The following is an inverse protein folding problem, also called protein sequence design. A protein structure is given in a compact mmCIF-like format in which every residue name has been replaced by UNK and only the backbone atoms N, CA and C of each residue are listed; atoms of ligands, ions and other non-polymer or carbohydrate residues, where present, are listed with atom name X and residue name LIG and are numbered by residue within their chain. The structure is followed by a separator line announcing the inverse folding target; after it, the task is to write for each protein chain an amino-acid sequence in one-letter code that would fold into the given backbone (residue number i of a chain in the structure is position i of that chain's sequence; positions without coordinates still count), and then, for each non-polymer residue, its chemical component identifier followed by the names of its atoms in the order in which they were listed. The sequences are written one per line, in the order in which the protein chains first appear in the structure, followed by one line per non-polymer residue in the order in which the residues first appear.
data_IF_338139870720
#
_entry.id   IF_338139870720
#
_cell.length_a   1.000
_cell.length_b   1.000
_cell.length_c   1.000
_cell.angle_alpha   90.00
_cell.angle_beta   90.00
_cell.angle_gamma   90.00
#
_symmetry.space_group_name_H-M   'P 1'
#
loop_
_entity.id
_entity.type
_entity.pdbx_description
1 polymer ?
#
# COMPACT_ATOMS: atom_id res chain seq x y z
N UNK A 1 -10.80 8.58 10.62
CA UNK A 1 -10.40 10.00 10.44
C UNK A 1 -9.67 9.75 8.91
N UNK A 2 -9.26 8.78 8.39
CA UNK A 2 -8.91 8.91 7.30
C UNK A 2 -9.79 9.21 6.20
N UNK A 3 -11.48 9.23 5.89
CA UNK A 3 -12.32 9.26 5.16
C UNK A 3 -12.42 11.11 5.20
N UNK A 4 -12.49 11.76 5.84
CA UNK A 4 -12.10 13.54 5.73
C UNK A 4 -11.16 13.85 4.92
N UNK A 5 -9.85 13.30 5.56
CA UNK A 5 -8.38 13.48 5.41
C UNK A 5 -8.47 12.95 3.74
N UNK A 6 -8.76 12.28 3.22
CA UNK A 6 -8.98 11.48 2.16
C UNK A 6 -9.78 12.95 0.37
N UNK A 7 -10.81 13.48 1.09
CA UNK A 7 -11.44 14.47 0.85
C UNK A 7 -10.52 15.68 0.79
N UNK A 8 -10.19 16.23 1.86
CA UNK A 8 -8.96 16.92 1.71
C UNK A 8 -8.32 17.38 0.64
N UNK A 9 -6.85 15.41 1.24
CA UNK A 9 -5.90 15.64 0.40
C UNK A 9 -6.28 15.62 -0.95
N UNK A 10 -7.31 14.94 -1.49
CA UNK A 10 -7.88 14.67 -2.82
C UNK A 10 -7.99 16.25 -3.60
N UNK A 11 -8.51 17.08 -2.93
CA UNK A 11 -9.11 18.54 -3.85
C UNK A 11 -7.97 19.05 -3.49
N UNK A 12 -6.72 19.24 -2.55
CA UNK A 12 -5.22 19.80 -2.64
C UNK A 12 -4.42 19.35 -3.86
N UNK A 13 -4.59 17.76 -4.29
CA UNK A 13 -3.89 17.23 -5.03
C UNK A 13 -4.59 17.44 -6.58
N UNK A 14 -5.71 17.40 -6.73
CA UNK A 14 -7.02 17.89 -7.97
C UNK A 14 -8.07 19.21 -7.19
N UNK A 15 -7.16 19.85 -7.75
CA UNK A 15 -8.72 20.94 -7.52
C UNK A 15 -10.09 20.84 -8.12
N UNK A 16 -11.19 21.22 -7.55
CA UNK A 16 -12.15 20.94 -8.33
C UNK A 16 -12.40 22.01 -8.89
N UNK A 17 -12.56 22.23 -10.50
CA UNK A 17 -13.26 23.50 -10.85
C UNK A 17 -14.14 23.58 -11.72
N UNK A 18 -14.94 22.66 -11.91
CA UNK A 18 -16.29 21.82 -12.49
C UNK A 18 -17.55 22.63 -11.51
N UNK A 19 -18.39 22.99 -11.88
CA UNK A 19 -19.76 22.83 -11.15
C UNK A 19 -20.40 21.54 -11.20
N UNK A 20 -20.78 21.05 -9.74
CA UNK A 20 -20.82 19.59 -9.77
C UNK A 20 -22.42 19.78 -9.73
N UNK A 21 -23.22 18.76 -10.86
CA UNK A 21 -24.76 18.63 -10.79
C UNK A 21 -24.95 17.75 -9.73
N UNK A 22 -26.02 18.33 -8.96
CA UNK A 22 -26.64 17.35 -8.14
C UNK A 22 -27.34 16.44 -8.27
N UNK A 23 -27.59 16.42 -9.73
CA UNK A 23 -28.17 15.09 -10.01
C UNK A 23 -28.03 14.01 -10.29
N UNK A 24 -27.96 13.05 -9.02
CA UNK A 24 -27.77 11.81 -8.86
C UNK A 24 -28.53 10.96 -9.89
N UNK A 25 -27.91 10.43 -10.50
CA UNK A 25 -29.13 9.18 -11.39
C UNK A 25 -28.48 7.92 -10.88
N UNK A 26 -29.24 7.42 -9.83
CA UNK A 26 -28.90 6.35 -9.63
C UNK A 26 -29.40 5.23 -10.67
N UNK A 27 -28.61 4.25 -11.16
CA UNK A 27 -28.57 3.41 -12.28
C UNK A 27 -29.95 2.60 -11.31
N UNK A 28 -30.97 1.93 -11.64
CA UNK A 28 -31.59 1.26 -11.45
C UNK A 28 -31.59 0.12 -11.78
N UNK A 29 -30.67 -0.56 -12.38
CA UNK A 29 -30.42 -1.50 -13.16
C UNK A 29 -30.11 -3.31 -11.99
N UNK A 30 -31.28 -3.93 -12.08
CA UNK A 30 -31.41 -5.06 -11.16
C UNK A 30 -30.02 -6.03 -11.29
N UNK A 31 -28.90 -6.30 -10.64
CA UNK A 31 -27.73 -7.33 -10.48
C UNK A 31 -28.74 -8.97 -10.48
N UNK A 32 -29.66 -8.97 -10.50
CA UNK A 32 -30.60 -10.49 -10.43
C UNK A 32 -32.11 -10.18 -10.85
N UNK A 33 -32.52 -10.97 -11.02
CA UNK A 33 -33.86 -11.45 -11.07
C UNK A 33 -34.90 -11.52 -9.67
N UNK A 34 -33.95 -11.91 -9.00
CA UNK A 34 -34.84 -12.04 -7.13
C UNK A 34 -33.47 -12.03 -6.59
N UNK A 35 -33.93 -11.74 -4.94
CA UNK A 35 -32.89 -11.89 -4.11
C UNK A 35 -31.91 -13.24 -3.98
N UNK A 36 -32.06 -14.26 -4.47
CA UNK A 36 -31.33 -15.58 -4.60
C UNK A 36 -30.51 -15.34 -5.63
N UNK A 37 -30.98 -15.17 -7.03
CA UNK A 37 -30.18 -14.80 -7.73
C UNK A 37 -29.04 -14.13 -7.64
N UNK A 38 -29.13 -12.51 -7.41
CA UNK A 38 -28.44 -11.89 -7.04
C UNK A 38 -27.28 -12.13 -5.61
N UNK A 39 -27.51 -12.77 -4.99
CA UNK A 39 -26.87 -13.44 -3.72
C UNK A 39 -25.85 -13.99 -4.71
N UNK A 40 -26.46 -15.39 -5.55
CA UNK A 40 -25.38 -16.58 -6.29
C UNK A 40 -24.18 -15.43 -7.12
N UNK A 41 -25.04 -14.15 -7.88
CA UNK A 41 -23.78 -13.05 -8.79
C UNK A 41 -22.86 -12.98 -7.69
N UNK A 42 -23.05 -12.35 -6.90
CA UNK A 42 -22.07 -11.63 -5.75
C UNK A 42 -21.57 -12.75 -4.87
N UNK A 43 -21.89 -13.73 -5.35
CA UNK A 43 -20.88 -15.06 -4.38
C UNK A 43 -19.75 -15.32 -5.35
N UNK A 44 -20.60 -15.49 -6.51
CA UNK A 44 -19.63 -15.96 -7.88
C UNK A 44 -18.72 -14.99 -7.91
N UNK A 45 -19.10 -13.50 -8.04
CA UNK A 45 -17.86 -12.63 -8.58
C UNK A 45 -16.82 -12.22 -7.10
N UNK A 46 -17.12 -12.72 -5.61
CA UNK A 46 -16.89 -12.01 -4.66
C UNK A 46 -15.66 -13.18 -4.45
N UNK A 47 -15.56 -14.75 -4.78
CA UNK A 47 -15.04 -15.49 -4.98
C UNK A 47 -14.35 -15.62 -6.20
N UNK A 48 -14.34 -14.71 -6.93
CA UNK A 48 -13.30 -14.73 -8.39
C UNK A 48 -12.01 -13.51 -7.64
N UNK A 49 -12.79 -12.54 -7.33
CA UNK A 49 -12.04 -11.88 -6.80
C UNK A 49 -11.21 -11.81 -5.42
N UNK A 50 -11.42 -13.07 -4.70
CA UNK A 50 -10.93 -13.06 -3.54
C UNK A 50 -9.39 -13.83 -4.18
N UNK A 51 -9.53 -15.32 -4.75
CA UNK A 51 -9.17 -16.00 -5.63
C UNK A 51 -8.23 -14.91 -6.03
N UNK A 52 -8.54 -14.05 -7.23
CA UNK A 52 -7.34 -12.53 -7.64
C UNK A 52 -6.35 -12.36 -6.67
N UNK A 53 -6.92 -11.87 -5.44
CA UNK A 53 -6.20 -11.11 -4.80
C UNK A 53 -4.99 -12.05 -3.95
N UNK A 54 -5.85 -13.72 -3.43
CA UNK A 54 -4.63 -14.44 -2.89
C UNK A 54 -3.46 -14.78 -3.55
N UNK A 55 -4.11 -14.59 -5.33
CA UNK A 55 -3.11 -15.17 -6.30
C UNK A 55 -1.80 -13.94 -6.31
N UNK A 56 -2.13 -12.40 -6.49
CA UNK A 56 -1.65 -11.19 -6.44
C UNK A 56 -0.44 -11.02 -5.46
N UNK A 57 -0.96 -11.87 -4.32
CA UNK A 57 -0.24 -11.32 -2.87
C UNK A 57 1.02 -12.54 -3.06
N UNK A 58 0.88 -13.66 -3.46
CA UNK A 58 1.61 -14.68 -3.74
C UNK A 58 2.71 -14.35 -4.89
N UNK A 59 2.16 -13.83 -6.05
CA UNK A 59 3.66 -13.24 -7.13
C UNK A 59 3.77 -11.85 -6.41
N UNK A 60 3.58 -11.16 -5.75
CA UNK A 60 4.27 -10.02 -5.07
C UNK A 60 5.57 -10.46 -4.23
N UNK A 61 4.95 -11.63 -3.13
CA UNK A 61 5.76 -11.73 -1.77
C UNK A 61 6.77 -12.75 -2.76
N UNK A 62 7.01 -13.39 -3.86
CA UNK A 62 7.88 -14.13 -4.68
C UNK A 62 8.62 -13.13 -5.38
N UNK A 63 8.07 -11.99 -6.18
CA UNK A 63 8.81 -10.53 -6.77
C UNK A 63 9.90 -10.25 -5.88
N UNK A 64 9.29 -9.56 -4.96
CA UNK A 64 9.97 -9.01 -3.22
C UNK A 64 11.20 -9.91 -3.01
N UNK A 65 10.82 -11.01 -3.04
CA UNK A 65 11.86 -11.86 -2.65
C UNK A 65 13.04 -12.55 -3.80
N UNK A 66 12.77 -12.37 -5.01
CA UNK A 66 13.78 -12.84 -5.93
C UNK A 66 14.23 -11.38 -6.29
N UNK A 67 13.88 -10.15 -6.26
CA UNK A 67 14.34 -8.92 -6.21
C UNK A 67 15.36 -9.02 -5.40
N UNK A 68 15.29 -8.95 -4.12
CA UNK A 68 16.32 -9.23 -2.96
C UNK A 68 17.03 -10.32 -3.12
N UNK A 69 16.66 -11.13 -3.00
CA UNK A 69 17.98 -12.06 -3.74
C UNK A 69 19.10 -11.28 -4.88
N UNK A 70 18.31 -10.77 -5.83
CA UNK A 70 19.51 -10.50 -7.14
C UNK A 70 20.10 -9.24 -6.38
N UNK A 71 19.69 -8.62 -5.52
CA UNK A 71 20.56 -7.63 -5.18
C UNK A 71 21.28 -7.81 -4.28
N UNK A 72 21.26 -8.74 -3.12
CA UNK A 72 21.95 -9.81 -2.19
C UNK A 72 23.41 -9.73 -2.81
N UNK A 73 22.97 -10.54 -4.54
CA UNK A 73 23.99 -11.22 -5.42
C UNK A 73 24.68 -10.15 -6.02
N UNK A 74 24.26 -8.77 -6.68
CA UNK A 74 24.89 -7.59 -6.79
C UNK A 74 26.26 -6.86 -5.59
N UNK A 75 25.42 -7.09 -4.04
CA UNK A 75 26.43 -6.23 -3.32
C UNK A 75 27.22 -7.43 -2.71
N UNK A 76 27.00 -8.56 -3.16
CA UNK A 76 28.50 -9.55 -2.68
C UNK A 76 29.37 -9.00 -3.87
N UNK A 77 29.12 -9.40 -5.43
CA UNK A 77 29.92 -8.82 -6.49
C UNK A 77 30.70 -7.48 -6.12
N UNK A 78 30.27 -6.48 -5.85
CA UNK A 78 30.57 -5.41 -5.48
C UNK A 78 30.79 -4.66 -3.89
N UNK A 79 30.99 -6.23 -3.03
CA UNK A 79 31.64 -5.99 -1.63
C UNK A 79 31.10 -5.18 -0.56
N UNK A 80 29.35 -4.44 -1.34
CA UNK A 80 28.58 -3.86 -0.79
C UNK A 80 27.88 -3.98 1.08
N UNK A 81 27.31 -5.21 0.38
CA UNK A 81 26.78 -6.21 1.58
C UNK A 81 27.83 -6.24 3.08
N UNK A 82 28.82 -6.19 2.83
CA UNK A 82 29.47 -6.24 3.83
C UNK A 82 29.77 -4.54 4.49
N UNK A 83 29.74 -3.67 4.13
CA UNK A 83 29.69 -2.06 4.68
C UNK A 83 27.82 -1.91 5.38
N UNK A 84 26.68 -2.50 4.25
CA UNK A 84 25.53 -2.44 4.94
C UNK A 84 25.48 -3.37 6.34
N UNK A 85 25.80 -4.76 6.14
CA UNK A 85 25.52 -5.30 7.55
C UNK A 85 26.76 -4.59 8.94
N UNK A 86 27.87 -4.01 8.41
CA UNK A 86 28.42 -3.42 9.45
C UNK A 86 27.98 -1.88 9.79
N UNK A 87 27.46 -1.03 9.00
CA UNK A 87 26.76 -0.07 9.32
C UNK A 87 24.80 0.22 9.03
N UNK A 88 24.68 -0.59 9.23
CA UNK A 88 22.77 -0.62 9.33
C UNK A 88 22.01 -1.60 10.17
N UNK A 89 21.26 -1.97 9.97
CA UNK A 89 20.37 -2.79 10.76
C UNK A 89 20.05 -3.98 9.43
N UNK A 90 20.64 -3.98 8.55
CA UNK A 90 20.36 -4.51 7.20
C UNK A 90 21.30 -5.68 6.89
N UNK A 91 21.44 -6.87 6.87
CA UNK A 91 22.63 -8.15 6.43
C UNK A 91 22.97 -7.69 4.89
N UNK A 92 22.42 -7.20 3.93
CA UNK A 92 22.67 -7.21 2.80
C UNK A 92 21.68 -6.06 2.16
N UNK A 93 22.32 -5.90 1.08
CA UNK A 93 21.72 -4.91 -0.44
C UNK A 93 20.18 -5.82 -0.83
N UNK A 94 19.14 -5.33 -0.43
CA UNK A 94 17.56 -5.77 -0.46
C UNK A 94 16.88 -4.64 -0.96
N UNK A 95 15.97 -5.42 -1.34
CA UNK A 95 14.29 -4.33 -1.64
C UNK A 95 14.15 -3.55 -0.53
N UNK A 96 14.12 -4.67 0.85
CA UNK A 96 13.78 -3.52 2.28
C UNK A 96 14.72 -2.58 2.27
N UNK A 97 15.97 -2.79 2.20
CA UNK A 97 17.32 -1.51 2.43
C UNK A 97 16.87 -0.73 1.60
N UNK A 98 16.87 -0.95 0.37
CA UNK A 98 16.29 0.47 -0.73
C UNK A 98 15.56 1.10 -0.03
N UNK A 99 14.05 0.66 -0.02
CA UNK A 99 12.82 1.30 0.55
C UNK A 99 12.77 1.54 1.65
N UNK A 100 13.80 1.30 2.56
CA UNK A 100 13.49 1.65 4.06
C UNK A 100 14.36 3.21 4.26
N UNK A 101 15.28 3.17 3.25
CA UNK A 101 16.42 4.52 3.39
C UNK A 101 15.90 5.67 2.06
N UNK A 102 14.74 5.14 1.36
CA UNK A 102 14.44 6.10 -0.04
C UNK A 102 13.08 6.25 1.03
N UNK A 103 12.59 5.81 1.52
CA UNK A 103 11.46 6.31 2.45
C UNK A 103 11.66 6.90 3.79
N UNK A 104 12.71 7.00 4.58
CA UNK A 104 13.28 7.53 5.66
C UNK A 104 12.96 8.98 5.56
N UNK A 105 13.29 9.94 4.85
CA UNK A 105 12.88 11.19 4.84
C UNK A 105 11.67 11.70 5.39
N UNK A 106 10.70 11.15 4.69
CA UNK A 106 9.01 11.29 4.88
C UNK A 106 8.51 10.81 6.07
N UNK A 107 9.17 9.16 6.83
CA UNK A 107 8.63 8.88 7.73
C UNK A 107 9.49 9.62 9.34
N UNK A 108 10.47 10.28 8.88
CA UNK A 108 11.02 10.99 9.59
C UNK A 108 10.43 12.74 9.84
N UNK A 109 9.84 13.35 9.06
CA UNK A 109 8.98 14.15 9.13
C UNK A 109 7.65 13.88 10.12
N UNK A 110 7.11 13.18 10.15
CA UNK A 110 5.87 12.17 10.69
C UNK A 110 5.90 11.67 12.07
N UNK A 111 7.77 12.40 12.59
CA UNK A 111 8.07 11.88 13.90
C UNK A 111 8.05 10.73 14.26
N UNK A 112 8.28 9.68 13.54
CA UNK A 112 8.83 8.32 14.27
C UNK A 112 10.55 8.27 14.30
N UNK A 113 10.86 8.05 15.65
CA UNK A 113 12.05 7.79 16.10
C UNK A 113 13.11 6.90 15.17
N UNK A 114 14.38 7.77 15.96
CA UNK A 114 15.30 7.49 15.06
C UNK A 114 16.12 5.95 14.64
N UNK A 115 15.68 5.45 15.92
CA UNK A 115 15.63 3.90 15.22
C UNK A 115 15.17 3.10 14.89
N UNK A 116 13.79 3.61 14.89
CA UNK A 116 12.87 2.58 14.01
C UNK A 116 12.30 3.19 12.23
N UNK A 117 13.05 4.68 12.13
CA UNK A 117 13.29 5.71 10.45
C UNK A 117 13.47 4.48 9.54
N UNK A 118 14.37 3.19 9.62
CA UNK A 118 14.58 2.32 8.65
C UNK A 118 13.67 1.41 8.49
N UNK A 119 13.31 1.25 9.84
CA UNK A 119 11.85 -0.48 9.75
C UNK A 119 10.51 0.28 9.14
N UNK A 120 10.21 1.73 9.46
CA UNK A 120 9.00 2.47 9.30
C UNK A 120 8.75 3.00 7.70
N UNK A 121 10.50 3.17 7.06
CA UNK A 121 10.32 3.30 5.62
C UNK A 121 10.10 2.28 4.85
N UNK A 122 10.66 1.08 5.34
CA UNK A 122 10.88 -0.46 4.90
C UNK A 122 9.20 -0.47 4.71
N UNK A 123 8.71 -0.91 5.28
CA UNK A 123 6.99 -0.86 5.72
C UNK A 123 6.25 -0.30 4.56
N UNK A 124 6.80 1.21 4.49
CA UNK A 124 5.78 2.12 4.03
C UNK A 124 6.25 1.54 2.19
N UNK A 125 7.64 1.57 2.25
CA UNK A 125 7.81 0.84 0.63
C UNK A 125 7.06 -0.20 0.42
N UNK A 126 7.18 -1.22 0.96
CA UNK A 126 6.77 -2.32 1.32
C UNK A 126 4.63 -2.63 0.52
N UNK A 127 4.65 -1.51 1.30
CA UNK A 127 2.84 -1.24 1.19
C UNK A 127 2.69 -0.69 -0.15
N UNK A 128 3.42 0.32 -0.62
CA UNK A 128 2.90 1.03 -1.70
C UNK A 128 3.50 -0.23 -3.10
N UNK A 129 4.27 -1.06 -2.46
CA UNK A 129 5.22 -1.46 -4.16
C UNK A 129 4.17 -2.93 -4.04
N UNK A 130 3.99 -3.63 -3.46
CA UNK A 130 3.26 -4.57 -2.95
C UNK A 130 1.53 -4.88 -2.87
N UNK A 131 1.39 -4.83 -1.34
CA UNK A 131 0.35 -4.24 -0.57
C UNK A 131 0.43 -4.02 0.75
N UNK A 132 -0.85 -3.52 1.25
CA UNK A 132 -1.05 -3.63 3.13
C UNK A 132 -0.97 -4.85 4.10
N UNK A 133 -1.38 -5.54 2.94
CA UNK A 133 -1.28 -7.10 3.53
C UNK A 133 0.18 -7.59 3.78
N UNK A 134 0.97 -7.55 2.66
CA UNK A 134 2.27 -8.10 2.90
C UNK A 134 3.03 -6.83 3.30
N UNK A 135 2.92 -5.64 3.98
CA UNK A 135 3.05 -4.87 5.20
C UNK A 135 2.49 -5.12 6.84
N UNK A 136 1.72 -5.77 6.83
CA UNK A 136 0.85 -6.35 7.84
C UNK A 136 1.45 -7.69 8.34
N UNK A 137 2.36 -8.34 7.64
CA UNK A 137 3.13 -9.38 7.79
C UNK A 137 4.49 -9.04 7.85
N UNK A 138 4.70 -8.25 7.76
CA UNK A 138 6.29 -7.76 7.97
C UNK A 138 6.02 -7.55 9.69
N UNK A 139 5.42 -6.39 9.41
CA UNK A 139 4.79 -6.10 10.81
C UNK A 139 4.87 -6.89 11.98
N UNK A 140 4.22 -8.20 12.11
CA UNK A 140 4.14 -8.92 12.81
C UNK A 140 5.49 -9.65 12.94
N UNK A 141 6.10 -9.93 12.30
CA UNK A 141 8.01 -10.05 12.47
C UNK A 141 8.53 -8.96 13.86
N UNK A 142 8.73 -7.76 12.61
CA UNK A 142 8.77 -6.74 13.45
C UNK A 142 8.70 -6.21 14.57
N UNK A 143 7.50 -6.58 15.13
CA UNK A 143 6.82 -6.65 16.33
C UNK A 143 7.78 -7.39 17.34
N UNK A 144 8.17 -8.65 16.72
CA UNK A 144 8.72 -9.48 17.97
C UNK A 144 9.74 -9.44 18.39
N UNK A 145 10.57 -8.70 20.15
CA UNK A 145 11.33 -8.60 20.54
C UNK A 145 12.00 -9.58 20.35
N UNK A 146 12.12 -10.91 20.01
CA UNK A 146 13.10 -11.82 20.01
C UNK A 146 13.80 -11.78 18.69
N UNK A 147 12.98 -11.31 17.53
CA UNK A 147 13.59 -11.41 16.86
C UNK A 147 15.29 -10.04 16.27
N UNK A 148 16.50 -10.27 15.75
CA UNK A 148 17.51 -9.65 15.86
C UNK A 148 16.88 -8.48 15.01
N UNK A 149 15.90 -7.67 14.50
CA UNK A 149 15.38 -6.84 13.62
C UNK A 149 14.43 -6.40 13.99
N UNK A 150 14.02 -5.85 15.17
CA UNK A 150 12.36 -5.34 15.75
C UNK A 150 12.35 -3.56 16.14
N UNK A 151 10.99 -3.39 16.29
CA UNK A 151 11.13 -2.21 16.44
C UNK A 151 11.02 -1.44 17.93
N UNK A 152 11.77 -0.46 18.50
CA UNK A 152 12.87 -0.49 19.41
C UNK A 152 11.79 0.10 20.66
N UNK A 153 10.34 1.05 19.76
CA UNK A 153 9.71 1.53 20.39
C UNK A 153 7.77 1.36 20.25
N UNK A 154 7.63 0.86 21.04
CA UNK A 154 5.83 0.57 20.98
C UNK A 154 4.52 1.80 20.38
N UNK A 155 5.27 3.38 20.12
CA UNK A 155 4.54 4.35 19.72
C UNK A 155 5.11 3.97 18.13
N UNK A 156 6.11 3.71 17.49
CA UNK A 156 6.46 3.61 16.32
C UNK A 156 5.81 2.27 15.60
N UNK A 157 5.08 1.53 16.63
CA UNK A 157 4.10 0.27 15.88
C UNK A 157 2.72 0.49 15.77
N UNK A 158 2.59 1.22 17.08
CA UNK A 158 0.92 1.97 16.64
C UNK A 158 1.17 3.19 15.39
N UNK A 159 1.83 3.47 15.04
CA UNK A 159 2.08 4.32 13.95
C UNK A 159 2.55 3.48 12.57
N UNK A 160 3.28 2.45 12.67
CA UNK A 160 2.87 1.67 11.49
C UNK A 160 1.82 0.87 11.16
N UNK A 161 1.21 0.62 12.23
CA UNK A 161 -0.39 -0.14 11.91
C UNK A 161 -1.42 0.83 11.48
N UNK A 162 -1.39 2.04 11.69
CA UNK A 162 -2.14 3.27 11.34
C UNK A 162 -1.91 3.07 10.12
N UNK A 163 -0.20 3.84 9.96
CA UNK A 163 0.06 4.06 8.26
C UNK A 163 -0.06 2.71 7.23
N UNK A 164 0.01 1.61 7.71
CA UNK A 164 -0.33 0.26 6.91
C UNK A 164 -2.52 0.19 6.27
N UNK A 165 -3.17 1.13 7.35
CA UNK A 165 -4.11 0.26 7.12
C UNK A 165 -4.86 1.37 5.80
N UNK A 166 -4.68 2.08 5.19
CA UNK A 166 -4.75 2.83 3.95
C UNK A 166 -4.27 1.75 2.76
N UNK A 167 -5.70 1.32 1.99
CA UNK A 167 -5.24 0.79 0.26
C UNK A 167 -4.74 1.73 -0.16
N UNK A 168 -3.94 2.29 -0.37
CA UNK A 168 -3.10 3.39 -1.37
C UNK A 168 -1.91 2.40 -1.76
N UNK A 169 -1.94 1.63 -3.15
CA UNK A 169 -0.20 0.98 -3.42
C UNK A 169 -0.51 0.53 -5.00
N UNK A 170 0.04 0.34 -5.88
CA UNK A 170 0.29 0.14 -7.21
C UNK A 170 -0.94 -1.04 -7.36
N UNK A 171 -0.97 -1.80 -6.67
CA UNK A 171 -1.98 -3.24 -7.06
C UNK A 171 -3.51 -2.34 -6.86
N UNK A 172 -3.96 -1.44 -6.02
CA UNK A 172 -4.91 -0.80 -5.97
C UNK A 172 -6.17 0.03 -7.20
N UNK A 173 -4.50 0.58 -7.96
CA UNK A 173 -4.71 2.00 -8.92
C UNK A 173 -5.56 0.40 -9.78
N UNK A 174 -5.04 -0.68 -10.19
CA UNK A 174 -5.64 -1.35 -10.73
C UNK A 174 -6.73 -2.23 -10.49
N UNK A 175 -7.10 -2.89 -9.30
CA UNK A 175 -8.54 -3.03 -9.03
C UNK A 175 -9.61 -1.79 -8.91
N UNK A 176 -9.25 -0.60 -8.74
CA UNK A 176 -10.03 0.36 -8.58
C UNK A 176 -10.54 0.66 -10.09
N UNK A 177 -9.97 0.87 -10.90
CA UNK A 177 -9.76 0.40 -12.18
C UNK A 177 -10.92 -0.59 -13.13
N UNK A 178 -10.23 -1.65 -12.13
CA UNK A 178 -11.40 -3.01 -12.80
C UNK A 178 -12.41 -2.77 -12.46
N UNK A 179 -12.63 -2.63 -10.66
CA UNK A 179 -13.74 -2.64 -10.38
C UNK A 179 -15.12 -1.73 -10.60
N UNK A 180 -14.55 0.03 -10.44
CA UNK A 180 -15.60 0.86 -10.97
C UNK A 180 -15.71 0.60 -12.66
N UNK A 181 -14.61 0.63 -12.75
CA UNK A 181 -14.51 0.82 -14.42
C UNK A 181 -15.56 -0.50 -15.43
N UNK A 182 -15.89 -1.56 -14.36
CA UNK A 182 -17.26 -2.06 -14.75
C UNK A 182 -18.69 -1.35 -14.18
N UNK A 183 -18.47 -0.87 -13.50
CA UNK A 183 -19.61 -0.21 -13.01
C UNK A 183 -19.83 1.21 -13.65
N UNK A 184 -19.08 1.75 -14.14
CA UNK A 184 -19.09 2.93 -14.57
C UNK A 184 -18.03 2.86 -15.91
N UNK A 185 -18.00 2.29 -17.05
CA UNK A 185 -17.62 2.49 -18.04
C UNK A 185 -16.89 3.94 -18.96
N UNK A 186 -17.28 5.19 -18.71
CA UNK A 186 -17.17 6.49 -19.05
C UNK A 186 -16.25 7.01 -18.38
N UNK A 187 -16.07 6.48 -17.17
CA UNK A 187 -15.12 7.27 -16.00
C UNK A 187 -13.74 6.35 -16.23
N UNK A 188 -13.62 5.09 -16.57
CA UNK A 188 -12.56 4.28 -16.73
C UNK A 188 -11.56 4.95 -17.11
N UNK A 189 -10.92 6.15 -18.15
CA UNK A 189 -10.12 6.76 -18.92
C UNK A 189 -10.00 7.80 -17.56
N UNK A 190 -10.90 8.64 -16.97
CA UNK A 190 -10.74 10.01 -15.74
C UNK A 190 -9.47 8.60 -14.79
N UNK A 191 -10.26 7.37 -14.34
CA UNK A 191 -9.72 6.82 -13.11
C UNK A 191 -8.61 6.66 -13.40
N UNK A 192 -8.27 5.74 -14.85
CA UNK A 192 -6.76 5.92 -15.34
C UNK A 192 -5.39 7.21 -15.01
N UNK A 193 -5.85 8.07 -15.29
CA UNK A 193 -4.92 9.50 -15.52
C UNK A 193 -4.59 9.58 -14.02
N UNK A 194 -6.14 9.67 -13.23
CA UNK A 194 -5.96 9.77 -12.02
C UNK A 194 -5.01 8.94 -11.33
N UNK A 195 -5.33 7.60 -11.32
CA UNK A 195 -4.97 6.61 -10.44
C UNK A 195 -3.41 6.75 -9.59
N UNK A 196 -2.52 7.10 -10.16
CA UNK A 196 -1.31 7.89 -9.52
C UNK A 196 -1.56 8.77 -8.27
N UNK A 197 -1.90 10.25 -9.06
CA UNK A 197 -2.38 11.23 -8.13
C UNK A 197 -3.25 10.67 -6.41
N UNK A 198 -4.06 9.78 -7.06
CA UNK A 198 -5.39 8.86 -5.89
C UNK A 198 -4.26 7.98 -5.02
N UNK A 199 -3.39 7.10 -5.36
CA UNK A 199 -2.57 6.41 -5.06
C UNK A 199 -1.25 7.44 -4.17
N UNK A 200 -0.75 8.27 -4.62
CA UNK A 200 0.34 9.64 -3.89
C UNK A 200 -1.20 10.25 -2.42
N UNK A 201 -2.26 10.45 -2.78
CA UNK A 201 -2.77 11.67 -2.11
C UNK A 201 -3.37 10.43 -0.67
N UNK A 202 -3.58 9.07 -1.25
CA UNK A 202 -4.05 8.29 -0.02
C UNK A 202 -3.22 7.80 0.40
N UNK A 203 -1.96 7.70 0.22
CA UNK A 203 -1.02 7.63 1.18
C UNK A 203 -0.18 8.31 2.29
N UNK A 204 -0.53 10.27 1.59
CA UNK A 204 -0.38 11.20 2.47
C UNK A 204 -1.53 11.18 3.55
N UNK A 205 -2.63 10.77 3.20
CA UNK A 205 -3.45 10.30 4.16
C UNK A 205 -3.69 9.59 4.90
N UNK A 206 -2.67 8.24 5.12
CA UNK A 206 -2.09 6.97 5.71
C UNK A 206 -1.48 7.29 6.41
N UNK A 207 -0.04 8.84 6.17
CA UNK A 207 0.55 9.11 7.04
C UNK A 207 0.48 9.90 7.84
N UNK A 208 -0.82 11.03 7.42
CA UNK A 208 -1.59 11.97 8.38
C UNK A 208 -2.18 10.94 9.70
N UNK A 209 -2.85 10.12 9.48
CA UNK A 209 -3.41 9.25 10.44
C UNK A 209 -2.82 8.78 11.38
N UNK A 210 -1.22 8.62 11.08
CA UNK A 210 -0.61 7.76 11.87
C UNK A 210 0.31 8.31 12.83
N UNK A 211 0.42 9.74 12.26
CA UNK A 211 1.00 11.15 13.51
C UNK A 211 -0.22 11.26 14.40
#
# INVERSE_FOLDING_TARGET
MAAPGAIVIGKIIYPQTEIVENDVNISKEKIGSNLLSAISIGTGEGIKMAVNVGAMLLVFIALIAMLSNIFSAIGDVLGINYWISKNTIYSNLSIEFLLGYLFAPIVWIIGVAKEDIALMGQLLGVKLVASEFVGYTQLVELKNELNPIHFSYQKSIIMATYMLCGFANFASIGIQIGGIGIIAPKIKKILTELGLKAMIAGTLVSLMSAT
#
